data_IF_433431567936
#
_entry.id   IF_433431567936
#
_cell.length_a   1.000
_cell.length_b   1.000
_cell.length_c   1.000
_cell.angle_alpha   90.00
_cell.angle_beta   90.00
_cell.angle_gamma   90.00
#
_symmetry.space_group_name_H-M   'P 1'
#
loop_
_entity.id
_entity.type
_entity.pdbx_description
1 polymer ?
#
# COMPACT_ATOMS: atom_id res chain seq x y z
N UNK A 1 2.26 -39.50 46.53
CA UNK A 1 2.31 -38.34 45.65
C UNK A 1 3.51 -38.38 44.81
N UNK A 2 2.95 -38.72 43.49
CA UNK A 2 4.24 -38.30 42.47
C UNK A 2 3.15 -38.42 40.70
N UNK A 3 2.27 -37.90 40.50
CA UNK A 3 1.26 -37.84 39.26
C UNK A 3 1.18 -36.58 38.97
N UNK A 4 1.77 -35.40 39.84
CA UNK A 4 1.46 -33.92 39.55
C UNK A 4 2.78 -33.37 38.53
N UNK A 5 3.99 -33.63 38.98
CA UNK A 5 5.02 -33.52 38.19
C UNK A 5 5.13 -33.55 36.53
N UNK A 6 4.37 -34.58 36.10
CA UNK A 6 4.66 -34.84 34.53
C UNK A 6 3.72 -33.70 33.82
N UNK A 7 2.49 -33.31 34.39
CA UNK A 7 1.65 -32.50 33.47
C UNK A 7 2.41 -30.94 33.65
N UNK A 8 3.36 -30.57 34.30
CA UNK A 8 4.40 -29.34 34.17
C UNK A 8 5.34 -29.41 33.52
N UNK A 9 5.54 -30.16 33.18
CA UNK A 9 6.66 -30.84 32.54
C UNK A 9 6.05 -30.84 30.85
N UNK A 10 5.03 -30.88 30.88
CA UNK A 10 4.53 -31.47 29.35
C UNK A 10 4.11 -29.83 28.74
N UNK A 11 3.52 -29.30 29.75
CA UNK A 11 3.23 -27.86 29.48
C UNK A 11 4.10 -27.34 29.19
N UNK A 12 5.36 -27.12 29.52
CA UNK A 12 6.56 -26.73 29.50
C UNK A 12 7.60 -26.60 27.92
N UNK A 13 6.81 -27.76 27.51
CA UNK A 13 7.09 -27.89 25.77
C UNK A 13 6.80 -27.79 24.96
N UNK A 14 5.33 -27.37 24.97
CA UNK A 14 4.22 -27.44 24.43
C UNK A 14 4.60 -25.13 23.92
N UNK A 15 5.30 -24.88 24.88
CA UNK A 15 5.17 -23.38 24.73
C UNK A 15 6.07 -22.07 23.70
N UNK A 16 6.75 -23.26 23.26
CA UNK A 16 8.06 -21.89 22.19
C UNK A 16 7.27 -21.96 20.86
N UNK A 17 6.43 -22.48 20.55
CA UNK A 17 5.55 -22.32 19.28
C UNK A 17 4.54 -20.67 18.73
N UNK A 18 4.14 -20.13 19.73
CA UNK A 18 3.76 -18.62 19.53
C UNK A 18 4.18 -17.14 19.46
N UNK A 19 5.27 -17.16 19.49
CA UNK A 19 6.26 -15.97 19.41
C UNK A 19 6.97 -15.15 18.17
N UNK A 20 6.17 -16.05 17.22
CA UNK A 20 6.83 -15.61 16.02
C UNK A 20 5.48 -14.53 15.21
N UNK A 21 5.33 -13.56 15.80
CA UNK A 21 4.25 -12.64 15.59
C UNK A 21 5.58 -11.85 14.57
N UNK A 22 5.48 -12.02 13.21
CA UNK A 22 5.90 -11.21 12.23
C UNK A 22 5.49 -9.73 12.18
N UNK A 23 6.19 -8.27 13.28
CA UNK A 23 5.65 -7.55 13.60
C UNK A 23 5.71 -6.46 11.69
N UNK A 24 4.45 -7.15 10.91
CA UNK A 24 4.07 -6.65 9.76
C UNK A 24 4.34 -5.30 9.38
N UNK A 25 5.85 -4.88 9.28
CA UNK A 25 6.14 -3.87 8.99
C UNK A 25 5.43 -2.71 7.85
N UNK A 26 4.38 -1.63 8.85
CA UNK A 26 3.09 -1.26 8.31
C UNK A 26 3.46 -0.27 7.11
N UNK A 27 2.85 -1.21 5.67
CA UNK A 27 2.35 -0.52 4.88
C UNK A 27 1.78 0.38 4.42
N UNK A 28 1.93 1.97 4.80
CA UNK A 28 1.01 3.24 4.40
C UNK A 28 1.45 3.57 3.63
N UNK A 29 -0.06 4.32 3.00
CA UNK A 29 -0.32 5.15 1.99
C UNK A 29 -0.85 6.31 2.53
N UNK A 30 -0.62 7.59 2.99
CA UNK A 30 -1.47 9.00 3.00
C UNK A 30 -1.81 9.64 1.66
N UNK A 31 -2.82 10.45 1.16
CA UNK A 31 -2.77 10.91 -0.07
C UNK A 31 -3.28 12.39 0.72
N UNK A 32 -2.66 13.66 -0.25
CA UNK A 32 -2.83 14.46 0.31
C UNK A 32 -3.04 15.51 -0.99
N UNK A 33 -4.43 15.84 -1.04
CA UNK A 33 -4.72 16.34 -2.22
C UNK A 33 -4.44 17.67 -2.74
N UNK A 34 -4.61 18.51 -3.96
CA UNK A 34 -4.13 19.86 -4.18
C UNK A 34 -4.98 20.22 -5.45
N UNK A 35 -6.11 20.48 -5.32
CA UNK A 35 -7.25 21.23 -6.65
C UNK A 35 -6.34 21.95 -6.99
N UNK A 36 -5.65 22.13 -8.39
CA UNK A 36 -5.24 22.93 -8.91
C UNK A 36 -6.49 23.93 -10.04
N UNK A 37 -7.13 23.17 -10.66
CA UNK A 37 -8.90 23.81 -11.23
C UNK A 37 -9.93 22.78 -11.31
N UNK A 38 -10.63 22.90 -12.06
CA UNK A 38 -11.88 21.97 -12.40
C UNK A 38 -11.66 20.84 -13.13
N UNK A 39 -10.59 20.71 -14.08
CA UNK A 39 -10.22 19.35 -14.51
C UNK A 39 -8.96 18.98 -14.44
N UNK A 40 -7.95 19.24 -13.49
CA UNK A 40 -6.81 18.67 -13.49
C UNK A 40 -6.54 18.96 -12.30
N UNK A 41 -6.37 17.84 -11.74
CA UNK A 41 -5.44 17.43 -9.93
C UNK A 41 -4.48 17.10 -9.32
N UNK A 42 -3.62 18.09 -9.07
CA UNK A 42 -2.29 17.56 -8.45
C UNK A 42 -2.99 16.72 -7.01
N UNK A 43 -2.03 15.95 -6.91
CA UNK A 43 -1.75 14.88 -5.66
C UNK A 43 -0.32 14.74 -5.39
N UNK A 44 -0.47 15.17 -4.20
CA UNK A 44 0.57 14.32 -3.19
C UNK A 44 0.55 13.27 -2.54
N UNK A 45 1.24 12.24 -2.98
CA UNK A 45 1.06 11.01 -2.30
C UNK A 45 2.56 10.73 -1.44
N UNK A 46 1.79 10.37 -0.48
CA UNK A 46 3.12 9.71 0.84
C UNK A 46 3.04 8.81 0.94
N UNK A 47 3.95 7.60 0.44
CA UNK A 47 4.31 6.26 0.43
C UNK A 47 5.07 5.55 1.20
N UNK A 48 5.00 4.82 2.23
CA UNK A 48 6.29 3.50 2.47
C UNK A 48 5.20 1.84 2.26
N UNK A 49 6.53 1.73 1.26
CA UNK A 49 6.52 0.15 0.75
C UNK A 49 7.19 -0.87 0.70
N UNK A 50 7.47 -1.98 1.37
CA UNK A 50 8.74 -2.66 1.35
C UNK A 50 9.02 -2.92 0.24
N UNK A 51 10.04 -3.70 0.25
CA UNK A 51 10.73 -4.18 -1.13
C UNK A 51 9.83 -4.82 -1.98
N UNK A 52 9.66 -5.19 -3.25
CA UNK A 52 8.49 -6.00 -3.95
C UNK A 52 9.29 -7.28 -4.05
N UNK A 53 8.58 -7.97 -4.50
CA UNK A 53 9.15 -9.90 -4.80
C UNK A 53 9.73 -9.31 -6.39
N UNK A 54 10.81 -10.56 -5.84
CA UNK A 54 11.74 -10.64 -6.94
C UNK A 54 11.13 -10.56 -8.44
N UNK A 55 11.68 -10.00 -8.98
CA UNK A 55 11.05 -9.41 -10.82
C UNK A 55 9.99 -8.85 -10.69
N UNK A 56 9.28 -8.17 -9.64
CA UNK A 56 8.30 -7.16 -9.38
C UNK A 56 9.00 -6.25 -9.34
N UNK A 57 7.75 -4.87 -9.78
CA UNK A 57 7.96 -3.79 -9.58
C UNK A 57 6.51 -2.78 -9.05
N UNK A 58 6.53 -1.72 -8.34
CA UNK A 58 5.56 -0.75 -8.22
C UNK A 58 5.18 -0.07 -8.98
N UNK A 59 4.17 -0.05 -9.61
CA UNK A 59 3.27 1.18 -10.47
C UNK A 59 2.49 2.44 -9.72
N UNK A 60 2.52 3.56 -9.67
CA UNK A 60 1.49 4.38 -9.69
C UNK A 60 0.42 4.48 -10.41
N UNK A 61 -0.62 4.32 -9.83
CA UNK A 61 -2.05 4.61 -10.62
C UNK A 61 -2.69 5.97 -10.14
N UNK A 62 -3.34 6.93 -10.85
CA UNK A 62 -4.30 7.80 -10.86
C UNK A 62 -5.82 7.08 -11.04
N UNK A 63 -6.58 7.39 -10.43
CA UNK A 63 -7.67 6.73 -10.76
C UNK A 63 -8.70 8.20 -10.14
N UNK A 64 -9.94 7.91 -11.85
CA UNK A 64 -11.38 8.69 -11.43
C UNK A 64 -12.08 7.23 -11.66
N UNK A 65 -12.55 7.09 -9.98
CA UNK A 65 -13.95 5.69 -9.92
C UNK A 65 -15.10 5.98 -10.56
N UNK A 66 -15.98 7.35 -10.59
CA UNK A 66 -17.28 8.23 -11.10
C UNK A 66 -17.18 7.75 -12.97
N UNK A 67 -15.73 7.92 -13.39
CA UNK A 67 -15.42 8.31 -14.70
C UNK A 67 -15.40 6.52 -15.10
N UNK A 68 -14.86 6.17 -13.93
CA UNK A 68 -13.90 5.37 -15.22
C UNK A 68 -12.29 5.18 -15.72
N UNK A 69 -12.09 6.35 -15.68
CA UNK A 69 -10.30 7.07 -15.88
C UNK A 69 -9.45 6.22 -15.04
N UNK A 70 -8.32 5.92 -15.67
CA UNK A 70 -7.07 5.71 -15.03
C UNK A 70 -5.80 6.30 -15.53
N UNK A 71 -4.93 6.45 -15.12
CA UNK A 71 -3.25 7.34 -15.56
C UNK A 71 -2.43 6.69 -14.77
N UNK A 72 -1.56 5.98 -15.47
CA UNK A 72 0.00 5.84 -15.07
C UNK A 72 0.37 6.98 -14.89
N UNK A 73 0.71 6.91 -13.15
CA UNK A 73 1.56 8.02 -12.74
C UNK A 73 3.22 8.04 -12.45
N UNK A 74 3.80 6.64 -12.46
CA UNK A 74 5.15 6.13 -12.85
C UNK A 74 4.91 5.16 -12.06
N UNK A 75 6.38 5.13 -11.50
CA UNK A 75 6.57 3.74 -10.57
C UNK A 75 7.44 4.36 -9.38
N UNK A 76 6.99 3.45 -8.03
CA UNK A 76 7.32 3.43 -6.99
C UNK A 76 8.65 2.82 -6.42
N UNK A 77 9.39 3.93 -6.13
CA UNK A 77 10.49 3.08 -5.23
C UNK A 77 9.82 2.24 -4.16
N UNK A 78 10.64 1.11 -3.24
CA UNK A 78 10.51 0.98 -1.94
C UNK A 78 11.22 1.66 -0.80
N UNK A 79 10.87 1.87 0.04
CA UNK A 79 11.41 2.96 1.12
C UNK A 79 10.63 2.29 2.27
N UNK A 80 11.76 2.57 4.03
CA UNK A 80 11.11 1.69 4.69
C UNK A 80 10.89 3.42 5.40
N UNK A 81 10.85 4.49 4.72
CA UNK A 81 10.70 5.62 4.94
C UNK A 81 9.50 6.47 4.40
N UNK A 82 8.47 7.21 4.60
CA UNK A 82 7.31 8.08 4.43
C UNK A 82 8.26 8.64 3.22
N UNK A 83 7.82 8.24 1.76
CA UNK A 83 7.97 9.14 0.88
C UNK A 83 6.84 10.31 0.44
N UNK A 84 7.05 11.10 -0.41
CA UNK A 84 6.03 11.97 -0.92
C UNK A 84 6.67 12.49 -1.93
N UNK A 85 5.17 12.13 -3.19
CA UNK A 85 5.46 12.23 -4.78
C UNK A 85 4.84 13.31 -5.00
N UNK A 86 4.72 14.22 -6.36
CA UNK A 86 4.11 14.75 -6.67
C UNK A 86 3.36 14.69 -8.01
N UNK A 87 2.23 14.27 -8.24
CA UNK A 87 1.83 13.80 -9.75
C UNK A 87 0.58 14.38 -10.18
N UNK A 88 0.11 14.78 -11.32
CA UNK A 88 -0.75 15.26 -12.11
C UNK A 88 -1.47 14.34 -12.99
N UNK A 89 -2.85 14.60 -13.32
CA UNK A 89 -3.77 14.25 -14.13
C UNK A 89 -4.74 15.74 -14.74
N UNK A 90 -4.88 14.50 -15.41
CA UNK A 90 -5.49 15.79 -16.88
C UNK A 90 -7.18 15.18 -16.76
N UNK A 91 -7.35 14.89 -15.04
CA UNK A 91 -8.93 14.77 -14.71
C UNK A 91 -8.87 14.73 -12.95
N UNK A 92 -10.16 14.67 -13.01
CA UNK A 92 -10.43 14.87 -11.54
C UNK A 92 -10.10 13.51 -10.31
N UNK A 93 -9.00 13.69 -9.81
CA UNK A 93 -8.43 11.98 -9.20
C UNK A 93 -9.66 11.54 -8.23
N UNK A 94 -9.94 10.75 -7.96
CA UNK A 94 -10.59 10.20 -6.40
C UNK A 94 -10.29 9.22 -5.84
N UNK A 95 -9.00 8.48 -6.51
CA UNK A 95 -8.46 7.07 -6.24
C UNK A 95 -6.84 7.01 -6.39
N UNK A 96 -6.43 6.13 -5.85
CA UNK A 96 -4.99 6.18 -5.92
C UNK A 96 -4.23 4.67 -5.69
N UNK A 97 -4.13 3.80 -6.52
CA UNK A 97 -3.03 2.45 -6.04
C UNK A 97 -2.05 2.41 -6.66
N UNK A 98 -1.13 1.90 -5.73
CA UNK A 98 -0.15 0.93 -6.34
C UNK A 98 0.24 -0.58 -6.38
N UNK A 99 -0.14 -0.92 -7.70
CA UNK A 99 -0.26 -2.07 -8.23
C UNK A 99 1.43 -2.52 -8.26
N UNK A 100 1.23 -4.07 -8.34
CA UNK A 100 2.61 -4.94 -8.58
C UNK A 100 2.62 -5.27 -9.70
N UNK A 101 3.57 -4.78 -10.76
CA UNK A 101 3.91 -5.59 -12.05
C UNK A 101 5.12 -6.21 -12.51
N UNK A 102 5.02 -6.99 -13.32
CA UNK A 102 6.69 -7.45 -13.70
C UNK A 102 6.97 -6.66 -14.56
N UNK A 103 6.86 -5.47 -15.38
CA UNK A 103 7.35 -4.39 -15.81
C UNK A 103 7.28 -3.05 -15.53
N UNK A 104 8.02 -1.92 -15.35
CA UNK A 104 7.47 -0.50 -15.78
C UNK A 104 6.86 -0.36 -16.77
N UNK A 105 6.48 -0.71 -17.54
CA UNK A 105 6.42 -0.13 -18.83
C UNK A 105 4.92 -1.46 -19.10
N UNK A 106 3.89 -0.83 -18.15
CA UNK A 106 2.54 -1.94 -18.80
C UNK A 106 1.75 -0.60 -19.13
N UNK A 107 0.74 -1.52 -19.91
CA UNK A 107 -0.28 -0.53 -20.88
C UNK A 107 -1.22 -0.85 -19.88
N UNK A 108 -1.72 -1.51 -18.81
CA UNK A 108 -2.89 -1.90 -18.27
C UNK A 108 -3.05 -2.14 -16.71
N UNK A 109 -3.15 -1.53 -15.89
CA UNK A 109 -2.95 -1.83 -14.05
C UNK A 109 -3.57 -3.31 -14.50
N UNK A 110 -2.74 -4.24 -13.60
CA UNK A 110 -3.14 -5.35 -12.80
C UNK A 110 -4.23 -5.04 -11.82
N UNK A 111 -5.02 -6.32 -11.21
CA UNK A 111 -5.76 -6.85 -10.42
C UNK A 111 -5.18 -6.95 -8.96
N UNK A 112 -3.34 -7.05 -8.52
CA UNK A 112 -2.84 -7.29 -7.84
C UNK A 112 -2.16 -5.77 -7.05
N UNK A 113 -2.60 -5.53 -6.08
CA UNK A 113 -2.18 -4.44 -5.29
C UNK A 113 -1.34 -4.25 -4.16
N UNK A 114 -0.40 -3.92 -4.17
CA UNK A 114 0.61 -3.20 -2.59
C UNK A 114 -0.07 -2.26 -1.82
N UNK A 115 -0.96 -1.64 -2.55
CA UNK A 115 -1.71 -0.27 -1.67
C UNK A 115 -2.62 0.16 -2.32
N UNK A 116 -3.74 0.18 -1.71
CA UNK A 116 -5.30 1.35 -2.48
C UNK A 116 -5.49 2.15 -1.48
N UNK A 117 -5.70 3.48 -1.88
CA UNK A 117 -6.62 4.41 -1.14
C UNK A 117 -7.88 4.64 -1.58
N UNK A 118 -8.89 4.25 -1.19
CA UNK A 118 -10.41 4.67 -1.37
C UNK A 118 -11.07 5.36 -0.78
N UNK A 119 -11.57 6.00 -0.84
CA UNK A 119 -12.42 7.24 -0.32
C UNK A 119 -11.72 8.45 0.82
N UNK A 120 -10.74 9.10 0.39
CA UNK A 120 -10.13 9.97 1.13
C UNK A 120 -11.27 10.73 2.31
N UNK A 121 -11.43 10.95 3.35
CA UNK A 121 -12.22 11.73 3.87
C UNK A 121 -11.19 13.40 3.83
N UNK A 122 -11.79 13.86 2.67
CA UNK A 122 -11.18 15.44 2.73
C UNK A 122 -12.20 15.76 4.03
N UNK A 123 -11.28 16.50 4.94
CA UNK A 123 -12.33 17.82 5.56
C UNK A 123 -12.62 18.58 4.34
N UNK A 124 -13.44 18.45 4.10
CA UNK A 124 -14.96 19.62 3.25
C UNK A 124 -14.65 20.59 4.23
N UNK A 125 -14.48 21.56 3.72
CA UNK A 125 -14.76 23.00 4.21
C UNK A 125 -16.00 23.19 5.00
#
# INVERSE_FOLDING_TARGET
MKWILSWVLLALILLPGLSACVLQADREIVVEYVYLDSQATEVTIRYRVPAPSTGKVYVLWLLNLEEGKRAKAGTVQPSDRVRALKVSADFHVTGVVVSIENSQDVPQMSNTWALKSGRVTGNEP
#
